data_IF_812972962397
#
_entry.id   IF_812972962397
#
_cell.length_a   1.000
_cell.length_b   1.000
_cell.length_c   1.000
_cell.angle_alpha   90.00
_cell.angle_beta   90.00
_cell.angle_gamma   90.00
#
_symmetry.space_group_name_H-M   'P 1'
#
loop_
_entity.id
_entity.type
_entity.pdbx_description
1 polymer ?
#
# COMPACT_ATOMS: atom_id res chain seq x y z
N UNK A 1 -13.02 -16.47 8.51
CA UNK A 1 -11.66 -15.82 8.31
C UNK A 1 -12.33 -15.21 7.17
N UNK A 2 -12.08 -13.84 7.04
CA UNK A 2 -12.59 -12.98 6.55
C UNK A 2 -11.90 -12.59 4.43
N UNK A 3 -12.43 -13.78 3.41
CA UNK A 3 -11.73 -13.92 2.40
C UNK A 3 -11.37 -12.84 1.58
N UNK A 4 -12.32 -11.23 2.03
CA UNK A 4 -12.48 -10.43 1.35
C UNK A 4 -11.11 -9.89 0.91
N UNK A 5 -10.64 -9.86 2.23
CA UNK A 5 -8.86 -8.67 1.91
C UNK A 5 -7.88 -9.71 1.81
N UNK A 6 -8.04 -10.95 1.51
CA UNK A 6 -6.51 -11.88 1.54
C UNK A 6 -5.63 -11.81 2.24
N UNK A 7 -6.08 -11.30 3.80
CA UNK A 7 -5.60 -11.23 5.08
C UNK A 7 -5.11 -12.45 5.72
N UNK A 8 -5.89 -13.68 5.03
CA UNK A 8 -5.57 -15.01 6.01
C UNK A 8 -4.31 -16.27 5.45
N UNK A 9 -3.71 -16.19 4.48
CA UNK A 9 -2.90 -16.90 3.67
C UNK A 9 -2.52 -16.29 2.44
N UNK A 10 -1.83 -15.32 2.10
CA UNK A 10 -0.92 -15.12 0.88
C UNK A 10 0.33 -15.48 0.72
N UNK A 11 0.56 -16.18 -0.29
CA UNK A 11 2.20 -16.30 -0.51
C UNK A 11 3.10 -15.17 -0.78
N UNK A 12 3.41 -14.79 0.77
CA UNK A 12 4.13 -13.60 1.22
C UNK A 12 5.44 -14.15 1.11
N UNK A 13 6.46 -13.31 0.17
CA UNK A 13 7.75 -13.57 -0.26
C UNK A 13 8.45 -11.97 0.32
N UNK A 14 9.78 -12.44 1.05
CA UNK A 14 10.91 -10.90 0.64
C UNK A 14 11.65 -11.83 -0.07
N UNK A 15 12.56 -10.82 -1.09
CA UNK A 15 13.52 -11.69 -1.57
C UNK A 15 14.74 -11.44 -0.52
N UNK A 16 15.34 -13.29 -0.69
CA UNK A 16 16.39 -13.69 -0.03
C UNK A 16 15.87 -14.51 0.79
N UNK A 17 15.01 -14.48 1.04
CA UNK A 17 14.09 -15.59 2.42
C UNK A 17 14.44 -17.31 1.21
N UNK A 18 14.61 -17.09 0.26
CA UNK A 18 15.37 -19.10 -0.13
C UNK A 18 16.86 -19.00 -0.05
N UNK A 19 17.73 -17.80 1.18
CA UNK A 19 19.01 -18.38 1.43
C UNK A 19 18.41 -18.69 3.03
N UNK A 20 17.43 -18.53 3.48
CA UNK A 20 17.71 -19.36 4.99
C UNK A 20 17.17 -20.72 5.08
N UNK A 21 17.67 -21.53 5.20
CA UNK A 21 16.97 -22.84 5.79
C UNK A 21 15.48 -23.01 6.73
N UNK A 22 15.47 -22.17 7.53
CA UNK A 22 14.50 -21.69 8.69
C UNK A 22 13.28 -21.02 7.90
N UNK A 23 13.18 -20.41 7.03
CA UNK A 23 12.29 -19.97 6.28
C UNK A 23 11.00 -20.20 5.87
N UNK A 24 9.80 -19.90 6.61
CA UNK A 24 8.65 -20.33 6.11
C UNK A 24 8.07 -19.97 4.96
N UNK A 25 8.94 -19.60 3.97
CA UNK A 25 8.46 -19.50 2.76
C UNK A 25 8.84 -19.52 2.01
N UNK A 26 9.63 -21.08 2.02
CA UNK A 26 9.95 -21.77 0.70
C UNK A 26 9.47 -22.63 -0.60
N UNK A 27 8.22 -21.73 -0.68
CA UNK A 27 7.39 -22.59 -1.58
C UNK A 27 7.15 -21.65 -3.17
N UNK A 28 7.55 -21.76 -4.13
CA UNK A 28 7.59 -21.23 -5.39
C UNK A 28 6.04 -21.15 -5.65
N UNK A 29 5.56 -20.34 -6.02
CA UNK A 29 3.93 -20.12 -6.03
C UNK A 29 3.20 -20.30 -7.35
N UNK A 30 3.31 -21.71 -7.77
CA UNK A 30 2.57 -22.08 -8.77
C UNK A 30 1.71 -23.06 -8.75
N UNK A 31 0.98 -23.88 -7.85
CA UNK A 31 -0.18 -24.05 -7.94
C UNK A 31 -1.69 -23.12 -7.13
N UNK A 32 -2.64 -22.98 -7.77
CA UNK A 32 -4.01 -22.61 -6.75
C UNK A 32 -3.87 -23.96 -6.04
N UNK A 33 -4.10 -24.01 -4.53
CA UNK A 33 -4.30 -24.38 -3.74
C UNK A 33 -5.33 -25.31 -4.27
N UNK A 34 -5.15 -26.74 -3.94
CA UNK A 34 -7.15 -27.39 -5.07
C UNK A 34 -7.89 -26.89 -3.34
N UNK A 35 -8.65 -25.90 -3.63
CA UNK A 35 -9.96 -25.76 -2.68
C UNK A 35 -10.78 -26.77 -2.70
N UNK A 36 -11.39 -27.58 -1.47
CA UNK A 36 -13.05 -28.10 -1.89
C UNK A 36 -13.68 -27.44 -2.10
N UNK A 37 -14.25 -27.62 -2.84
CA UNK A 37 -16.04 -26.60 -3.21
C UNK A 37 -16.64 -26.88 -1.54
N UNK A 38 -16.76 -25.72 -1.34
CA UNK A 38 -17.90 -25.55 -0.24
C UNK A 38 -19.30 -25.44 -0.96
N UNK A 39 -20.18 -26.68 -0.62
CA UNK A 39 -20.80 -26.07 -0.73
C UNK A 39 -21.62 -25.48 0.29
N UNK A 40 -21.68 -23.82 -0.33
CA UNK A 40 -22.74 -22.66 0.76
C UNK A 40 -23.99 -23.24 0.34
N UNK A 41 -25.17 -23.70 1.24
CA UNK A 41 -26.37 -24.13 1.14
C UNK A 41 -27.07 -23.23 2.20
N UNK A 42 -26.41 -21.92 2.28
CA UNK A 42 -27.31 -20.74 2.63
C UNK A 42 -26.64 -20.04 3.57
N UNK A 43 -26.55 -19.08 3.83
CA UNK A 43 -25.94 -17.80 4.98
C UNK A 43 -27.25 -17.22 5.20
N UNK A 44 -27.36 -17.36 5.96
CA UNK A 44 -28.74 -16.50 6.91
C UNK A 44 -28.47 -15.59 7.92
N UNK A 45 -27.88 -14.47 6.82
CA UNK A 45 -27.42 -13.30 8.11
C UNK A 45 -28.16 -12.25 7.85
N UNK A 46 -28.95 -11.44 8.84
CA UNK A 46 -30.08 -10.22 9.34
C UNK A 46 -29.94 -9.64 8.15
N UNK A 47 -30.41 -9.20 6.98
CA UNK A 47 -30.42 -8.68 5.70
C UNK A 47 -29.26 -7.18 5.73
N UNK A 48 -28.46 -6.81 5.50
CA UNK A 48 -27.76 -5.58 5.52
C UNK A 48 -28.52 -5.21 3.97
N UNK A 49 -29.29 -4.10 4.08
CA UNK A 49 -30.20 -3.51 3.40
C UNK A 49 -28.81 -1.84 2.95
N UNK A 50 -28.57 -1.87 1.73
CA UNK A 50 -28.31 -0.48 0.86
C UNK A 50 -29.69 0.55 1.50
N UNK A 51 -28.56 1.71 1.78
CA UNK A 51 -29.53 2.98 2.13
C UNK A 51 -29.59 3.15 0.21
N UNK A 52 -31.05 3.80 -0.37
CA UNK A 52 -31.25 3.97 -1.64
C UNK A 52 -31.37 5.55 -1.30
N UNK A 53 -30.32 6.44 -2.51
CA UNK A 53 -30.73 7.88 -2.28
C UNK A 53 -31.94 8.49 -3.59
N UNK A 54 -32.39 9.81 -3.13
CA UNK A 54 -33.52 10.38 -3.62
C UNK A 54 -33.60 9.72 -5.54
N UNK A 55 -32.23 9.97 -5.74
CA UNK A 55 -32.18 9.98 -7.51
C UNK A 55 -32.03 7.96 -7.91
N UNK A 56 -31.83 7.53 -6.39
CA UNK A 56 -32.14 5.88 -6.72
C UNK A 56 -30.98 5.02 -6.39
N UNK A 57 -29.52 5.90 -6.44
CA UNK A 57 -28.44 5.28 -5.76
C UNK A 57 -28.41 4.51 -4.88
N UNK A 58 -27.52 3.26 -4.82
CA UNK A 58 -27.33 2.29 -3.80
C UNK A 58 -26.26 2.33 -3.03
N UNK A 59 -26.25 2.58 -1.86
CA UNK A 59 -25.01 2.93 -0.96
C UNK A 59 -24.92 2.03 0.01
N UNK A 60 -23.73 1.20 0.19
CA UNK A 60 -23.10 -0.04 0.95
C UNK A 60 -22.34 0.60 2.50
N UNK A 61 -21.67 1.83 2.16
CA UNK A 61 -20.98 2.16 2.93
C UNK A 61 -21.48 2.73 4.55
N UNK A 62 -22.96 3.13 4.56
CA UNK A 62 -23.19 4.13 5.55
C UNK A 62 -23.61 3.29 6.63
N UNK A 63 -22.98 1.88 6.71
CA UNK A 63 -23.13 0.98 8.55
C UNK A 63 -21.97 1.84 9.14
N UNK A 64 -22.13 1.04 10.60
CA UNK A 64 -20.67 1.65 11.49
C UNK A 64 -19.76 1.40 10.78
N UNK A 65 -19.28 -0.12 10.07
CA UNK A 65 -17.99 0.08 9.34
C UNK A 65 -17.28 0.50 8.46
N UNK A 66 -18.67 1.45 7.72
CA UNK A 66 -18.17 2.50 6.17
C UNK A 66 -18.35 0.84 5.04
N UNK A 67 -18.34 -0.06 5.38
CA UNK A 67 -18.00 -1.14 4.25
C UNK A 67 -18.87 -2.36 4.51
N UNK A 68 -18.74 -3.14 3.66
CA UNK A 68 -19.77 -4.55 3.45
C UNK A 68 -18.95 -5.44 3.10
N UNK A 69 -19.33 -6.89 3.74
CA UNK A 69 -18.88 -7.96 3.26
C UNK A 69 -20.27 -9.19 3.77
N UNK A 70 -20.25 -9.82 2.62
CA UNK A 70 -21.50 -10.79 3.03
C UNK A 70 -20.98 -11.92 4.53
N UNK A 71 -22.04 -12.20 5.11
CA UNK A 71 -22.00 -13.05 6.02
C UNK A 71 -21.73 -12.58 7.71
N UNK A 72 -20.92 -11.46 7.38
CA UNK A 72 -20.29 -10.78 8.26
C UNK A 72 -20.93 -9.69 8.90
N UNK A 73 -21.11 -9.33 10.78
CA UNK A 73 -21.93 -7.81 10.87
C UNK A 73 -20.98 -7.06 10.89
N UNK A 74 -21.93 -5.82 11.10
CA UNK A 74 -20.84 -4.24 10.91
C UNK A 74 -19.70 -4.52 12.17
N UNK A 75 -20.74 -4.68 13.39
CA UNK A 75 -19.58 -4.92 14.54
C UNK A 75 -18.21 -5.81 14.70
N UNK A 76 -18.91 -7.01 13.99
CA UNK A 76 -17.86 -7.71 13.77
C UNK A 76 -16.93 -7.37 13.07
N UNK A 77 -16.91 -6.72 12.18
CA UNK A 77 -16.11 -6.44 11.01
C UNK A 77 -15.42 -5.20 11.76
N UNK A 78 -15.83 -4.36 12.34
CA UNK A 78 -15.40 -3.28 13.14
C UNK A 78 -13.86 -3.35 14.20
N UNK A 79 -14.57 -4.50 14.91
CA UNK A 79 -13.46 -5.16 16.04
C UNK A 79 -12.27 -5.60 15.11
N UNK A 80 -12.79 -6.90 14.37
CA UNK A 80 -11.77 -7.39 13.57
C UNK A 80 -10.28 -6.14 12.69
N UNK A 81 -11.41 -5.76 12.19
CA UNK A 81 -10.78 -3.87 11.60
C UNK A 81 -9.97 -3.17 12.62
N UNK A 82 -9.69 -3.15 13.82
CA UNK A 82 -9.88 -2.19 15.31
C UNK A 82 -8.46 -3.03 15.25
N UNK A 83 -9.02 -4.49 16.00
CA UNK A 83 -7.90 -5.49 16.32
C UNK A 83 -6.18 -5.48 15.13
N UNK A 84 -6.29 -5.36 14.30
CA UNK A 84 -5.57 -5.35 12.86
C UNK A 84 -4.55 -4.27 12.99
N UNK A 85 -5.45 -3.00 13.06
CA UNK A 85 -4.71 -1.89 12.61
C UNK A 85 -3.93 -1.83 13.81
N UNK A 86 -4.72 -2.18 15.32
CA UNK A 86 -4.04 -1.61 16.48
C UNK A 86 -2.71 -2.50 17.03
N UNK A 87 -2.75 -3.75 15.53
CA UNK A 87 -1.08 -4.37 15.92
C UNK A 87 -0.38 -3.58 15.12
N UNK A 88 -0.79 -3.32 14.05
CA UNK A 88 -0.24 -2.48 12.90
C UNK A 88 0.61 -1.38 13.77
N UNK A 89 -0.27 -0.87 14.07
CA UNK A 89 0.06 0.77 14.81
C UNK A 89 1.28 0.05 15.94
N UNK A 90 1.08 -0.80 16.97
CA UNK A 90 2.28 -1.27 17.60
C UNK A 90 3.75 -1.18 16.92
N UNK A 91 3.84 -1.75 15.73
CA UNK A 91 4.81 -2.34 14.83
C UNK A 91 5.33 -0.82 14.39
N UNK A 92 4.48 -0.51 13.69
CA UNK A 92 4.86 1.20 13.25
C UNK A 92 5.71 2.27 14.17
N UNK A 93 5.10 2.11 15.25
CA UNK A 93 5.43 2.90 16.14
C UNK A 93 7.06 2.44 16.71
N UNK A 94 7.39 1.40 16.81
CA UNK A 94 8.92 0.47 16.93
C UNK A 94 10.13 0.70 15.60
N UNK A 95 9.23 0.50 13.98
CA UNK A 95 9.63 1.29 13.27
C UNK A 95 10.33 2.66 13.27
N UNK A 96 9.36 3.61 13.47
CA UNK A 96 9.77 4.64 13.81
C UNK A 96 10.38 5.19 14.63
N UNK A 97 10.31 4.46 15.87
CA UNK A 97 11.43 4.47 16.50
C UNK A 97 12.66 4.05 16.37
N UNK A 98 13.41 2.66 15.44
CA UNK A 98 14.35 2.16 15.21
C UNK A 98 14.60 3.70 14.06
N UNK A 99 14.23 4.52 12.75
CA UNK A 99 14.33 5.00 11.89
C UNK A 99 14.91 6.46 12.56
N UNK A 100 14.49 6.98 13.71
CA UNK A 100 14.38 8.15 13.95
C UNK A 100 15.69 7.45 15.30
N UNK A 101 16.54 6.57 15.87
CA UNK A 101 17.54 6.48 16.48
C UNK A 101 18.45 6.06 15.49
N UNK A 102 18.42 5.84 14.06
CA UNK A 102 19.43 6.07 13.05
C UNK A 102 19.34 7.21 12.60
N UNK A 103 18.13 8.59 12.56
CA UNK A 103 18.43 9.64 12.11
C UNK A 103 17.93 9.34 10.31
N UNK A 104 17.27 8.44 10.60
CA UNK A 104 17.21 8.08 9.23
C UNK A 104 15.50 8.83 8.93
N UNK A 105 15.36 9.54 7.04
CA UNK A 105 14.43 9.78 6.91
C UNK A 105 13.76 8.37 5.96
N UNK A 106 12.22 8.61 6.34
CA UNK A 106 11.26 7.31 5.64
C UNK A 106 10.28 7.98 4.86
N UNK A 107 10.06 7.38 3.84
CA UNK A 107 9.21 8.18 2.65
C UNK A 107 8.24 7.10 2.52
N UNK A 108 7.32 7.12 2.57
CA UNK A 108 6.21 6.33 1.93
C UNK A 108 5.41 7.01 0.81
N UNK A 109 5.64 6.15 -0.72
CA UNK A 109 5.21 6.66 -2.07
C UNK A 109 3.77 5.56 -2.08
N UNK A 110 2.58 6.45 -2.26
CA UNK A 110 1.53 6.01 -2.35
C UNK A 110 0.87 6.32 -3.80
N UNK A 111 -0.11 5.84 -4.60
CA UNK A 111 -0.10 5.98 -5.81
C UNK A 111 -1.18 5.38 -6.20
N UNK A 112 -2.41 5.40 -7.59
CA UNK A 112 -2.87 4.47 -8.37
C UNK A 112 -2.18 3.47 -9.05
N UNK A 113 -2.23 2.39 -9.61
CA UNK A 113 -1.60 1.95 -10.68
C UNK A 113 -0.89 2.58 -11.76
N UNK A 114 0.29 2.72 -11.81
CA UNK A 114 0.99 3.26 -13.50
C UNK A 114 0.85 5.37 -13.36
N UNK A 115 0.33 5.45 -12.12
CA UNK A 115 1.27 7.01 -11.25
C UNK A 115 2.29 6.99 -11.43
N UNK A 116 3.03 6.62 -12.27
CA UNK A 116 4.56 6.78 -12.15
C UNK A 116 5.27 6.87 -10.98
N UNK A 117 5.32 6.10 -10.11
CA UNK A 117 6.42 5.96 -8.76
C UNK A 117 7.70 5.81 -8.88
N UNK A 118 7.74 5.09 -9.88
CA UNK A 118 8.87 3.84 -9.48
C UNK A 118 9.58 5.00 -10.66
N UNK A 119 9.23 5.55 -12.03
CA UNK A 119 10.20 6.59 -12.55
C UNK A 119 10.17 7.63 -11.73
N UNK A 120 9.49 7.93 -10.81
CA UNK A 120 9.80 9.13 -9.96
C UNK A 120 10.95 9.31 -9.10
N UNK A 121 10.82 8.06 -8.43
CA UNK A 121 11.94 7.22 -7.94
C UNK A 121 13.08 7.36 -8.42
N UNK A 122 13.27 6.50 -9.29
CA UNK A 122 14.66 6.07 -10.07
C UNK A 122 15.49 7.45 -10.55
N UNK A 123 14.18 9.00 -11.00
CA UNK A 123 14.85 9.72 -11.55
C UNK A 123 15.38 10.82 -9.94
N UNK A 124 14.73 10.25 -9.02
CA UNK A 124 15.09 11.37 -7.76
C UNK A 124 16.56 10.41 -6.86
N UNK A 125 16.54 9.16 -7.22
CA UNK A 125 17.64 8.62 -6.62
C UNK A 125 18.68 8.83 -7.34
N UNK A 126 18.98 9.22 -8.97
CA UNK A 126 20.06 9.34 -9.99
C UNK A 126 20.31 10.79 -9.77
N UNK A 127 19.12 11.87 -9.03
CA UNK A 127 19.87 13.30 -8.71
C UNK A 127 20.46 13.23 -7.26
N UNK A 128 19.80 12.15 -6.08
CA UNK A 128 20.62 11.68 -5.05
C UNK A 128 21.74 10.96 -5.09
N UNK A 129 22.01 10.77 -6.26
CA UNK A 129 23.41 9.89 -5.88
C UNK A 129 24.68 10.77 -5.44
N UNK A 130 25.26 9.98 -4.86
CA UNK A 130 26.64 10.19 -4.31
C UNK A 130 26.34 11.60 -2.88
N UNK A 131 25.26 12.12 -2.49
CA UNK A 131 24.72 13.17 -1.93
C UNK A 131 24.22 12.61 -0.34
N UNK A 132 23.60 11.64 -0.36
CA UNK A 132 23.00 10.84 0.92
C UNK A 132 22.49 9.42 0.51
N UNK A 133 23.00 8.73 1.34
CA UNK A 133 22.63 7.30 1.45
C UNK A 133 21.21 6.93 0.84
N UNK A 134 20.74 5.99 0.26
CA UNK A 134 19.74 5.83 -0.33
C UNK A 134 19.42 4.26 -0.09
N UNK A 135 18.30 4.17 0.17
CA UNK A 135 18.00 2.44 -0.07
C UNK A 135 16.56 2.58 -0.30
N UNK A 136 15.81 1.31 -0.58
CA UNK A 136 14.52 0.90 -1.35
C UNK A 136 13.64 0.06 -1.05
N UNK A 137 12.54 -0.11 -0.03
CA UNK A 137 11.90 -1.49 -0.49
C UNK A 137 10.55 -1.01 -0.99
N UNK A 138 10.71 -2.39 -2.43
CA UNK A 138 9.55 -1.85 -3.27
C UNK A 138 8.06 -3.29 -2.79
N UNK A 139 6.92 -2.41 -2.69
CA UNK A 139 6.17 -3.85 -2.88
C UNK A 139 5.19 -3.37 -3.78
N UNK A 140 5.07 -4.95 -4.72
CA UNK A 140 4.18 -5.15 -5.27
C UNK A 140 3.58 -6.53 -5.29
N UNK A 141 2.44 -6.87 -5.76
CA UNK A 141 1.71 -8.01 -5.87
C UNK A 141 2.43 -9.29 -6.31
N UNK A 142 3.29 -8.79 -7.50
CA UNK A 142 3.83 -9.67 -8.09
C UNK A 142 4.90 -9.17 -9.03
N UNK A 143 5.92 -9.74 -9.81
CA UNK A 143 7.62 -9.35 -10.37
C UNK A 143 8.39 -9.20 -9.33
N UNK A 144 9.65 -8.97 -10.31
CA UNK A 144 10.89 -7.87 -9.30
C UNK A 144 11.15 -6.99 -10.49
N UNK A 145 10.07 -6.46 -11.17
CA UNK A 145 10.52 -5.42 -12.44
C UNK A 145 11.02 -4.40 -11.92
N UNK A 146 10.22 -3.42 -11.09
CA UNK A 146 10.41 -2.42 -10.52
C UNK A 146 11.62 -2.80 -9.51
N UNK A 147 11.76 -3.50 -8.87
CA UNK A 147 13.18 -3.72 -8.30
C UNK A 147 14.76 -3.68 -8.79
N UNK A 148 14.28 -4.25 -9.80
CA UNK A 148 15.40 -4.53 -10.98
C UNK A 148 15.44 -2.62 -10.84
N UNK A 149 14.36 -2.14 -12.08
CA UNK A 149 15.06 -0.95 -12.26
C UNK A 149 15.46 0.12 -11.23
N UNK A 150 15.27 -0.49 -10.05
CA UNK A 150 15.68 0.59 -9.11
C UNK A 150 16.93 0.41 -8.50
N UNK A 151 17.35 -0.95 -8.69
CA UNK A 151 18.71 -1.38 -8.45
C UNK A 151 19.59 -0.91 -10.10
N UNK A 152 19.59 -1.13 -10.88
CA UNK A 152 20.05 -0.12 -12.07
C UNK A 152 20.14 0.94 -11.77
N UNK A 153 19.66 2.04 -10.71
CA UNK A 153 20.01 3.06 -10.49
C UNK A 153 21.75 3.05 -10.06
N UNK A 154 22.06 1.90 -9.21
CA UNK A 154 22.94 1.66 -8.13
C UNK A 154 22.72 1.81 -6.89
N UNK A 155 21.34 2.11 -6.71
CA UNK A 155 20.37 1.94 -5.13
C UNK A 155 20.36 0.65 -4.25
N UNK A 156 20.73 -0.17 -2.78
CA UNK A 156 20.41 -1.16 -2.75
C UNK A 156 18.58 -0.65 -2.15
N UNK A 157 18.01 -2.30 -3.54
CA UNK A 157 16.36 -2.50 -3.13
C UNK A 157 16.03 -3.64 -3.22
N UNK A 158 15.25 -4.12 -2.33
CA UNK A 158 14.08 -5.05 -1.65
C UNK A 158 13.17 -5.43 -2.77
N UNK A 159 12.45 -6.27 -2.87
CA UNK A 159 11.47 -6.48 -3.54
C UNK A 159 10.42 -7.44 -2.46
N UNK A 160 9.57 -6.73 -1.96
CA UNK A 160 8.55 -7.51 -1.09
C UNK A 160 6.88 -7.54 -1.86
N UNK A 161 6.83 -9.23 -1.99
CA UNK A 161 5.99 -9.57 -2.75
C UNK A 161 4.70 -10.08 -1.48
N UNK A 162 3.77 -8.90 -1.88
CA UNK A 162 2.62 -9.08 -1.28
C UNK A 162 1.47 -10.38 -1.26
N UNK A 163 2.24 -10.68 -2.61
CA UNK A 163 0.89 -11.98 -2.86
C UNK A 163 -0.42 -11.34 -3.84
N UNK A 164 -1.44 -11.47 -2.69
CA UNK A 164 -3.09 -10.89 -2.61
C UNK A 164 -2.96 -9.89 -2.25
N UNK A 165 -1.86 -9.56 -1.40
CA UNK A 165 -2.38 -8.26 -0.67
C UNK A 165 -2.16 -6.54 -1.28
N UNK A 166 -2.75 -5.71 -1.03
CA UNK A 166 -3.20 -4.56 -1.55
C UNK A 166 -2.50 -3.50 -1.20
N UNK A 167 -1.77 -3.42 0.17
CA UNK A 167 -0.53 -2.87 0.82
C UNK A 167 0.61 -3.88 1.58
N UNK A 168 2.03 -2.64 2.10
CA UNK A 168 2.53 -3.30 2.75
C UNK A 168 1.76 -2.60 3.75
N UNK A 169 2.70 -3.56 5.13
CA UNK A 169 2.17 -3.31 6.80
C UNK A 169 3.49 -2.90 7.46
N UNK A 170 3.59 -2.78 8.60
CA UNK A 170 4.65 -2.22 9.68
C UNK A 170 5.19 -3.54 9.40
N UNK A 171 4.81 -4.79 9.82
CA UNK A 171 5.91 -5.88 9.67
C UNK A 171 6.48 -6.29 8.46
N UNK A 172 5.95 -6.19 7.36
CA UNK A 172 7.05 -5.84 6.38
C UNK A 172 7.97 -5.41 6.30
N UNK A 173 7.86 -3.80 6.81
CA UNK A 173 8.87 -3.11 6.83
C UNK A 173 9.71 -3.34 7.68
N UNK A 174 9.20 -3.83 8.89
CA UNK A 174 10.00 -4.59 10.42
C UNK A 174 11.13 -5.69 9.67
N UNK A 175 10.78 -6.51 8.47
CA UNK A 175 11.35 -7.46 8.20
C UNK A 175 12.53 -7.34 6.92
N UNK A 176 12.03 -6.59 6.20
CA UNK A 176 12.60 -5.80 5.21
C UNK A 176 13.73 -4.91 5.53
N UNK A 177 13.76 -3.62 6.14
CA UNK A 177 14.85 -2.73 6.38
C UNK A 177 15.75 -2.87 6.87
N UNK A 178 15.91 -4.28 7.92
CA UNK A 178 17.23 -4.33 8.48
C UNK A 178 18.05 -5.35 7.26
N UNK A 179 17.76 -5.80 6.16
CA UNK A 179 18.61 -6.15 5.23
C UNK A 179 18.89 -5.51 4.08
N UNK A 180 18.44 -4.15 4.50
CA UNK A 180 19.40 -3.22 3.52
C UNK A 180 20.28 -2.55 3.71
N UNK A 181 21.33 -1.88 3.06
CA UNK A 181 22.60 -1.65 3.51
C UNK A 181 22.50 -0.32 3.89
N UNK A 182 21.63 0.17 4.77
CA UNK A 182 21.53 2.06 4.61
C UNK A 182 22.13 2.35 6.27
N UNK A 183 22.77 3.43 5.98
CA UNK A 183 23.50 4.15 6.64
C UNK A 183 22.69 4.70 7.53
N UNK A 184 23.22 5.49 8.72
CA UNK A 184 22.63 6.43 10.22
C UNK A 184 21.99 7.77 9.05
N UNK A 185 21.34 8.63 9.07
CA UNK A 185 21.03 9.59 7.95
C UNK A 185 21.12 9.78 7.11
N UNK A 186 20.59 8.48 6.39
CA UNK A 186 20.58 8.21 5.27
C UNK A 186 18.92 8.47 4.85
N UNK A 187 18.42 8.43 3.38
CA UNK A 187 16.61 8.23 3.17
C UNK A 187 16.37 6.59 2.89
N UNK A 188 15.44 5.90 3.35
CA UNK A 188 14.43 4.82 2.95
C UNK A 188 13.58 5.28 2.09
N UNK A 189 13.28 4.85 1.03
CA UNK A 189 11.98 5.16 0.40
C UNK A 189 11.17 3.98 0.40
N UNK A 190 9.82 3.96 0.43
CA UNK A 190 8.80 2.52 0.27
C UNK A 190 8.44 3.16 -0.86
N UNK A 191 8.29 2.07 -1.89
CA UNK A 191 7.56 1.74 -2.83
C UNK A 191 6.10 1.38 -2.52
N UNK A 192 5.00 1.78 -2.50
CA UNK A 192 4.01 0.86 -1.72
C UNK A 192 3.32 0.26 -3.51
N UNK A 193 2.01 -0.65 -2.35
CA UNK A 193 1.41 -1.64 -4.15
C UNK A 193 0.68 -0.22 -4.51
N UNK A 194 0.37 -0.48 -5.91
CA UNK A 194 -0.38 0.75 -6.29
C UNK A 194 -2.29 0.53 -6.18
N UNK A 195 -2.53 1.77 -5.02
CA UNK A 195 -3.57 1.10 -4.55
C UNK A 195 -4.01 2.52 -3.48
N UNK A 196 -5.04 3.19 -3.67
CA UNK A 196 -5.14 4.37 -3.24
C UNK A 196 -6.38 4.03 -1.79
N UNK A 197 -6.53 3.04 -1.57
CA UNK A 197 -7.80 2.20 -0.80
C UNK A 197 -6.61 2.01 0.68
N UNK A 198 -6.03 0.71 0.38
CA UNK A 198 -5.64 -0.24 1.50
C UNK A 198 -4.54 0.70 1.94
N UNK A 199 -3.52 1.03 1.34
CA UNK A 199 -2.58 1.65 2.06
C UNK A 199 -2.72 3.13 2.72
N UNK A 200 -4.36 3.67 2.61
CA UNK A 200 -4.45 4.97 3.46
C UNK A 200 -3.98 4.60 5.15
N UNK A 201 -5.20 3.55 5.44
CA UNK A 201 -5.22 2.59 6.82
C UNK A 201 -3.74 2.39 7.05
N UNK A 202 -2.97 1.77 6.79
CA UNK A 202 -1.46 1.17 7.48
C UNK A 202 -0.62 2.07 7.35
N UNK A 203 -0.14 2.82 8.94
CA UNK A 203 0.95 3.26 9.19
C UNK A 203 2.44 1.88 9.01
N UNK A 204 3.37 2.45 8.39
CA UNK A 204 4.35 1.85 8.21
C UNK A 204 5.81 2.43 9.47
N UNK A 205 5.53 3.05 10.24
CA UNK A 205 6.44 3.57 10.67
C UNK A 205 7.65 4.78 9.97
N UNK A 206 6.66 5.52 8.59
CA UNK A 206 7.13 6.04 7.91
C UNK A 206 7.37 7.91 8.68
N UNK A 207 7.83 8.63 7.91
CA UNK A 207 7.75 9.93 8.65
C UNK A 207 7.19 10.57 7.62
N UNK A 208 6.84 10.26 6.23
CA UNK A 208 6.07 11.12 5.32
C UNK A 208 5.73 10.17 4.39
N UNK A 209 4.19 10.40 4.01
CA UNK A 209 3.41 9.36 3.17
C UNK A 209 3.08 10.54 2.11
N UNK A 210 3.39 9.97 1.27
CA UNK A 210 3.36 10.89 -0.49
C UNK A 210 2.28 9.96 -1.26
N UNK A 211 1.43 11.16 -1.44
CA UNK A 211 0.66 10.75 -2.33
C UNK A 211 1.09 11.72 -3.83
N UNK A 212 1.33 10.37 -5.22
CA UNK A 212 1.56 10.68 -6.60
C UNK A 212 -0.13 10.38 -7.05
N UNK A 213 -0.43 11.55 -7.74
CA UNK A 213 -1.66 11.70 -8.49
C UNK A 213 -0.91 12.00 -9.82
N UNK A 214 -1.55 11.06 -10.83
CA UNK A 214 -1.70 11.38 -12.58
C UNK A 214 -2.46 11.86 -13.09
N UNK A 215 -2.03 13.18 -13.72
CA UNK A 215 -3.31 13.65 -14.35
C UNK A 215 -4.26 13.39 -15.81
N UNK A 216 -3.70 11.94 -15.79
CA UNK A 216 -4.57 10.91 -16.41
C UNK A 216 -5.51 10.12 -15.81
N UNK A 217 -5.63 10.36 -14.48
CA UNK A 217 -6.67 9.55 -13.22
C UNK A 217 -8.14 10.45 -13.33
N UNK A 218 -7.95 11.67 -13.81
CA UNK A 218 -9.14 12.88 -13.72
C UNK A 218 -8.64 13.06 -11.90
N UNK A 219 -9.21 14.77 -12.29
CA UNK A 219 -8.94 15.80 -11.03
C UNK A 219 -9.98 15.51 -9.67
N UNK A 220 -10.96 14.30 -9.71
CA UNK A 220 -11.74 13.90 -8.72
C UNK A 220 -11.55 13.23 -7.74
N UNK A 221 -10.32 12.76 -7.86
CA UNK A 221 -9.26 11.62 -7.17
C UNK A 221 -9.21 11.78 -5.49
N UNK A 222 -8.88 13.05 -5.39
CA UNK A 222 -8.70 13.36 -3.94
C UNK A 222 -10.27 13.51 -3.09
N UNK A 223 -11.27 13.77 -3.69
CA UNK A 223 -12.54 13.74 -3.35
C UNK A 223 -12.77 12.16 -3.15
N UNK A 224 -12.77 11.63 -4.51
CA UNK A 224 -13.09 9.91 -4.04
C UNK A 224 -11.89 9.10 -3.58
N UNK A 225 -11.31 9.51 -3.26
CA UNK A 225 -10.54 8.56 -2.12
C UNK A 225 -9.72 9.42 -0.52
N UNK A 226 -10.76 10.35 -0.11
CA UNK A 226 -10.43 10.97 0.59
C UNK A 226 -9.35 11.06 2.09
N UNK A 227 -9.66 9.81 2.31
CA UNK A 227 -9.01 9.20 3.62
C UNK A 227 -7.26 9.02 3.23
N UNK A 228 -6.77 8.50 1.82
CA UNK A 228 -5.58 8.73 1.17
C UNK A 228 -4.91 9.79 1.49
N UNK A 229 -5.65 10.96 0.75
CA UNK A 229 -5.31 12.26 0.85
C UNK A 229 -5.17 13.21 2.19
N UNK A 230 -6.14 12.58 2.96
CA UNK A 230 -5.93 13.41 4.17
C UNK A 230 -4.57 12.34 4.96
N UNK A 231 -4.01 11.22 4.83
CA UNK A 231 -3.10 10.49 5.27
C UNK A 231 -1.61 11.02 4.49
N UNK A 232 -1.82 11.77 3.53
CA UNK A 232 -0.89 12.06 2.93
C UNK A 232 -0.56 13.32 3.34
N UNK A 233 0.93 13.40 3.51
CA UNK A 233 1.38 15.22 3.67
C UNK A 233 1.80 15.65 2.48
N UNK A 234 2.15 14.95 1.67
CA UNK A 234 2.29 15.90 0.59
C UNK A 234 2.10 15.04 -1.06
N UNK A 235 1.15 15.65 -1.95
CA UNK A 235 0.61 15.17 -3.16
C UNK A 235 1.63 16.20 -4.34
N UNK A 236 1.97 15.13 -5.03
CA UNK A 236 2.46 15.42 -6.54
C UNK A 236 1.78 15.01 -7.45
N UNK A 237 1.72 16.09 -8.19
CA UNK A 237 0.89 16.21 -9.64
C UNK A 237 1.55 15.49 -10.68
N UNK A 238 1.06 14.60 -11.16
CA UNK A 238 2.68 13.67 -12.00
C UNK A 238 1.85 14.02 -13.52
N UNK A 239 2.86 13.62 -14.37
CA UNK A 239 2.44 13.52 -15.85
C UNK A 239 1.71 15.02 -16.49
N UNK A 240 2.44 16.04 -16.04
CA UNK A 240 1.65 17.11 -16.26
C UNK A 240 1.90 17.51 -17.81
N UNK A 241 2.60 16.63 -18.12
CA UNK A 241 3.35 17.14 -19.89
C UNK A 241 1.98 16.92 -20.44
N UNK A 242 1.08 16.20 -20.26
CA UNK A 242 -0.04 15.64 -20.87
C UNK A 242 -1.43 16.66 -20.49
N UNK A 243 -1.16 17.61 -19.77
CA UNK A 243 -2.45 18.50 -19.65
C UNK A 243 -2.97 19.06 -21.11
N UNK A 244 -1.92 18.98 -22.09
CA UNK A 244 -2.40 19.66 -22.94
C UNK A 244 -3.35 19.13 -23.89
N UNK A 245 -3.59 17.67 -23.43
CA UNK A 245 -3.94 16.60 -24.38
C UNK A 245 -5.36 16.64 -23.42
N UNK A 246 -5.36 16.60 -22.34
CA UNK A 246 -6.46 16.30 -21.39
C UNK A 246 -7.42 17.31 -21.00
N UNK A 247 -8.90 17.18 -20.56
CA UNK A 247 -9.40 17.76 -19.93
C UNK A 247 -9.85 17.82 -18.76
N UNK A 248 -8.32 18.24 -17.59
CA UNK A 248 -8.01 17.89 -16.53
C UNK A 248 -8.21 19.81 -15.71
N UNK A 249 -8.74 19.96 -14.37
CA UNK A 249 -8.55 21.08 -14.24
C UNK A 249 -7.61 21.23 -12.90
N UNK A 250 -6.60 22.00 -12.42
CA UNK A 250 -5.24 21.03 -12.03
C UNK A 250 -5.65 21.92 -10.46
N UNK A 251 -6.45 23.75 -10.51
CA UNK A 251 -6.87 24.39 -9.52
C UNK A 251 -7.94 23.16 -8.54
N UNK A 252 -9.06 22.83 -9.77
CA UNK A 252 -10.24 21.74 -8.50
C UNK A 252 -9.60 20.56 -7.88
N UNK A 253 -8.10 19.65 -8.77
CA UNK A 253 -7.78 18.74 -8.02
C UNK A 253 -7.01 19.57 -6.96
N UNK A 254 -6.04 20.44 -6.83
CA UNK A 254 -5.80 20.86 -5.83
C UNK A 254 -6.48 21.76 -4.31
N UNK A 255 -7.27 21.90 -4.34
CA UNK A 255 -8.64 22.44 -4.08
C UNK A 255 -8.94 21.29 -2.96
N UNK A 256 -9.28 20.19 -3.93
CA UNK A 256 -9.87 18.85 -3.53
C UNK A 256 -8.91 18.09 -2.43
N UNK A 257 -7.42 18.34 -2.37
CA UNK A 257 -6.84 17.46 -1.54
C UNK A 257 -6.22 17.65 -0.33
#
# INVERSE_FOLDING_TARGET
>A
MCTTCGCAEGNLYIEGDEHNPHSAFRSAPFAPAARPALNITGIKTPDFAPSQTAEGDLHYGHGEAGTHAPGMSQRRMLEVEIDVLDKNNRLAERNRARFAARQQLVLNLVSSPGSGKTTLLTETLMKLKDRVPCAVIEGDQQTVNDAARIRATGTPAIQVNTGKGCHLDAQMIADAAPRLPLDDHGILFIENVGNLVCPASFDLGEKHKVAVLSVTEGEDKPLKYPHMFAAASLMLLNKVDLLPYLNFDVEKCIASA
#
